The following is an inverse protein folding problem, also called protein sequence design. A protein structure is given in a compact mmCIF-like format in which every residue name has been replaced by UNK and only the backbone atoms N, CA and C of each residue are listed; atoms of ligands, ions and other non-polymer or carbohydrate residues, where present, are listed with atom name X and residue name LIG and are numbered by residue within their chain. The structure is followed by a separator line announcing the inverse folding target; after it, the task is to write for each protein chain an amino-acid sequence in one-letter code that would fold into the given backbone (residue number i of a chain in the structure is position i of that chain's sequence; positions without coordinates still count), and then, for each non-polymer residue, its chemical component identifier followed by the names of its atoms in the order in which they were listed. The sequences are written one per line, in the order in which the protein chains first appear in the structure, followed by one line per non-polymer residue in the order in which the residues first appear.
data_IF_012310498083
#
_entry.id   IF_012310498083
#
_cell.length_a   1.000
_cell.length_b   1.000
_cell.length_c   1.000
_cell.angle_alpha   90.00
_cell.angle_beta   90.00
_cell.angle_gamma   90.00
#
_symmetry.space_group_name_H-M   'P 1'
#
loop_
_entity.id
_entity.type
_entity.pdbx_description
1 polymer ?
#
# COMPACT_ATOMS: atom_id res chain seq x y z
N UNK A 1 -8.45 6.09 -37.38
CA UNK A 1 -9.34 4.47 -36.90
C UNK A 1 -9.56 5.17 -35.40
N UNK A 2 -10.73 4.72 -35.07
CA UNK A 2 -11.22 4.61 -33.65
C UNK A 2 -10.82 3.65 -32.98
N UNK A 3 -10.49 3.63 -32.38
CA UNK A 3 -10.10 2.71 -31.08
C UNK A 3 -11.46 2.33 -30.11
N UNK A 4 -11.46 0.76 -29.95
CA UNK A 4 -12.76 0.19 -29.41
C UNK A 4 -12.27 -0.23 -28.03
N UNK A 5 -12.73 -0.58 -26.87
CA UNK A 5 -13.11 -1.76 -26.10
C UNK A 5 -14.38 -2.58 -26.32
N UNK A 6 -14.17 -3.67 -26.47
CA UNK A 6 -15.08 -4.79 -26.63
C UNK A 6 -15.34 -5.56 -25.48
N UNK A 7 -16.39 -5.57 -24.86
CA UNK A 7 -16.59 -6.67 -23.79
C UNK A 7 -17.48 -7.36 -23.88
N UNK A 8 -17.15 -8.73 -24.24
CA UNK A 8 -17.80 -10.02 -23.67
C UNK A 8 -17.80 -10.68 -22.48
N UNK A 9 -19.18 -10.85 -21.91
CA UNK A 9 -19.69 -10.98 -20.86
C UNK A 9 -21.19 -12.08 -20.79
N UNK A 10 -21.05 -13.12 -22.15
CA UNK A 10 -22.28 -13.78 -22.63
C UNK A 10 -21.99 -14.97 -21.46
N UNK A 11 -20.38 -15.73 -21.17
CA UNK A 11 -20.32 -16.58 -20.79
C UNK A 11 -19.86 -16.39 -19.18
N UNK A 12 -20.91 -16.47 -18.11
CA UNK A 12 -20.72 -16.50 -16.65
C UNK A 12 -19.51 -16.90 -16.17
N UNK A 13 -18.89 -17.90 -16.80
CA UNK A 13 -17.91 -18.53 -16.10
C UNK A 13 -16.48 -17.41 -16.63
N UNK A 14 -16.78 -16.75 -17.80
CA UNK A 14 -15.21 -15.73 -17.97
C UNK A 14 -15.97 -15.01 -18.49
N UNK A 15 -15.33 -13.35 -18.25
CA UNK A 15 -15.26 -11.84 -19.02
C UNK A 15 -13.96 -11.84 -19.51
N UNK A 16 -14.33 -11.29 -21.16
CA UNK A 16 -13.37 -11.15 -22.46
C UNK A 16 -13.50 -9.53 -22.10
N UNK A 17 -12.11 -9.28 -22.09
CA UNK A 17 -12.08 -7.95 -22.55
C UNK A 17 -11.05 -7.31 -23.84
N UNK A 18 -11.42 -6.75 -24.59
CA UNK A 18 -10.63 -6.58 -25.51
C UNK A 18 -9.88 -5.03 -26.02
N UNK A 19 -9.20 -4.99 -26.41
CA UNK A 19 -8.87 -3.77 -27.22
C UNK A 19 -8.29 -3.54 -28.13
N UNK A 20 -9.16 -3.00 -29.35
CA UNK A 20 -8.94 -2.94 -30.53
C UNK A 20 -8.70 -1.87 -31.21
N UNK A 21 -7.91 -1.66 -32.53
CA UNK A 21 -7.80 -0.16 -33.24
C UNK A 21 -7.95 -0.56 -34.78
N UNK A 22 -9.09 -0.20 -35.36
CA UNK A 22 -9.69 -0.68 -36.68
C UNK A 22 -9.65 -2.14 -36.44
N UNK A 23 -8.46 -3.04 -37.03
CA UNK A 23 -9.08 -4.95 -36.75
C UNK A 23 -7.73 -5.14 -36.30
N UNK A 24 -7.21 -4.46 -35.82
CA UNK A 24 -5.97 -4.65 -34.83
C UNK A 24 -6.12 -5.01 -33.40
N UNK A 25 -5.76 -6.18 -32.82
CA UNK A 25 -6.38 -6.10 -31.64
C UNK A 25 -4.69 -5.52 -30.77
N UNK A 26 -5.03 -4.87 -29.77
CA UNK A 26 -4.16 -4.54 -28.45
C UNK A 26 -3.74 -4.56 -27.46
N UNK A 27 -4.55 -5.09 -26.78
CA UNK A 27 -4.39 -5.83 -25.66
C UNK A 27 -6.05 -6.82 -25.76
N UNK A 28 -5.61 -7.82 -24.50
CA UNK A 28 -6.82 -8.85 -24.50
C UNK A 28 -6.60 -9.43 -23.10
N UNK A 29 -7.66 -9.45 -22.24
CA UNK A 29 -7.77 -9.67 -20.57
C UNK A 29 -8.91 -10.72 -21.15
N UNK A 30 -9.02 -11.60 -20.04
CA UNK A 30 -9.64 -12.24 -19.45
C UNK A 30 -10.12 -12.42 -18.08
N UNK A 31 -11.24 -12.24 -17.65
CA UNK A 31 -11.25 -12.83 -15.92
C UNK A 31 -12.16 -14.23 -15.74
N UNK A 32 -11.71 -15.14 -15.05
CA UNK A 32 -12.35 -16.43 -15.05
C UNK A 32 -13.26 -16.07 -13.48
N UNK A 33 -14.19 -16.38 -13.45
CA UNK A 33 -15.31 -16.46 -11.97
C UNK A 33 -14.66 -17.36 -11.17
N UNK A 34 -13.69 -18.40 -10.79
CA UNK A 34 -12.75 -19.16 -10.07
C UNK A 34 -11.68 -18.56 -9.55
N UNK A 35 -11.13 -17.68 -10.14
CA UNK A 35 -9.92 -17.28 -9.72
C UNK A 35 -9.85 -15.74 -9.53
N UNK A 36 -10.67 -15.01 -8.47
CA UNK A 36 -10.77 -13.76 -8.23
C UNK A 36 -9.45 -13.44 -7.36
N UNK A 37 -8.40 -12.58 -8.08
CA UNK A 37 -7.03 -12.08 -7.34
C UNK A 37 -7.51 -10.95 -6.79
N UNK A 38 -6.82 -11.35 -5.33
CA UNK A 38 -7.64 -10.21 -4.22
C UNK A 38 -6.19 -9.62 -3.54
N UNK A 39 -5.20 -9.55 -3.97
CA UNK A 39 -3.83 -8.93 -4.27
C UNK A 39 -4.18 -7.14 -4.85
N UNK A 40 -4.10 -6.39 -4.13
CA UNK A 40 -4.12 -5.34 -4.33
C UNK A 40 -5.32 -4.48 -3.96
N UNK A 41 -6.44 -5.31 -3.58
CA UNK A 41 -7.73 -4.74 -3.11
C UNK A 41 -7.37 -4.12 -1.79
N UNK A 42 -8.57 -3.04 -1.45
CA UNK A 42 -8.46 -2.23 -0.60
C UNK A 42 -9.59 -2.40 0.57
N UNK A 43 -9.52 -2.77 1.59
CA UNK A 43 -10.67 -2.84 2.36
C UNK A 43 -11.05 -2.48 3.70
N UNK A 44 -11.82 -1.74 4.04
CA UNK A 44 -12.37 -1.58 6.05
C UNK A 44 -12.09 -2.61 6.76
N UNK A 45 -10.85 -2.79 7.20
CA UNK A 45 -10.50 -3.64 8.36
C UNK A 45 -10.51 -3.43 9.88
N UNK A 46 -11.25 -4.39 10.43
CA UNK A 46 -10.91 -4.27 11.73
C UNK A 46 -9.92 -5.12 12.78
N UNK A 47 -9.06 -4.38 13.75
CA UNK A 47 -8.31 -5.20 14.15
C UNK A 47 -9.33 -6.14 15.59
N UNK A 48 -8.56 -7.51 15.22
CA UNK A 48 -9.21 -8.67 15.79
C UNK A 48 -8.41 -8.57 17.60
N UNK A 49 -7.37 -8.60 17.31
CA UNK A 49 -5.92 -8.96 18.15
C UNK A 49 -4.73 -8.38 17.72
N UNK A 50 -3.70 -8.21 18.85
CA UNK A 50 -2.69 -7.44 18.85
C UNK A 50 -1.93 -8.53 19.57
N UNK A 51 -0.73 -8.81 18.92
CA UNK A 51 0.46 -10.12 19.05
C UNK A 51 1.41 -9.26 19.40
N UNK A 52 2.05 -9.21 20.42
CA UNK A 52 3.49 -8.07 20.95
C UNK A 52 4.45 -8.89 20.41
N UNK A 53 3.84 -10.28 20.78
CA UNK A 53 5.67 -10.98 20.29
C UNK A 53 6.00 -11.54 18.85
N UNK A 54 4.97 -10.98 18.26
CA UNK A 54 5.05 -11.08 16.35
C UNK A 54 5.13 -9.34 16.14
N UNK A 55 5.27 -8.19 16.80
CA UNK A 55 5.27 -7.01 16.87
C UNK A 55 3.64 -6.92 15.58
N UNK A 56 3.33 -7.62 15.78
CA UNK A 56 1.89 -7.30 14.69
C UNK A 56 0.47 -7.47 15.16
N UNK A 57 -0.62 -6.85 14.25
CA UNK A 57 -2.26 -6.99 14.08
C UNK A 57 -2.66 -7.90 13.82
N UNK A 58 -3.26 -8.93 13.55
CA UNK A 58 -4.24 -9.93 13.25
C UNK A 58 -5.82 -9.00 12.88
N UNK A 59 -5.91 -8.69 11.58
CA UNK A 59 -7.19 -7.80 11.15
C UNK A 59 -8.18 -8.77 10.20
N UNK A 60 -9.33 -8.28 10.55
CA UNK A 60 -10.36 -9.37 9.55
C UNK A 60 -11.07 -7.97 8.51
N UNK A 61 -10.86 -8.60 7.63
CA UNK A 61 -11.37 -7.37 6.14
C UNK A 61 -12.48 -8.89 5.68
N UNK A 62 -13.18 -9.74 5.96
CA UNK A 62 -14.01 -10.47 5.14
C UNK A 62 -13.18 -11.68 4.19
N UNK A 63 -12.10 -11.80 4.48
CA UNK A 63 -11.07 -13.17 4.07
C UNK A 63 -11.45 -14.43 4.57
N UNK A 64 -11.11 -15.70 4.25
CA UNK A 64 -11.62 -16.64 4.78
C UNK A 64 -10.93 -17.01 6.08
N UNK A 65 -9.36 -15.95 6.07
CA UNK A 65 -8.40 -16.00 7.21
C UNK A 65 -8.01 -14.42 7.97
N UNK A 66 -8.13 -14.18 8.94
CA UNK A 66 -7.75 -13.12 9.58
C UNK A 66 -6.05 -12.48 8.49
N UNK A 67 -6.24 -11.60 8.49
CA UNK A 67 -5.26 -10.48 7.73
C UNK A 67 -3.99 -10.19 9.14
N UNK A 68 -2.37 -10.85 8.44
CA UNK A 68 -1.89 -10.11 8.55
C UNK A 68 -1.25 -9.10 8.88
N UNK A 69 -1.16 -8.42 9.63
CA UNK A 69 -0.39 -6.69 9.37
C UNK A 69 0.36 -6.55 10.98
N UNK A 70 1.78 -6.16 9.62
CA UNK A 70 2.85 -6.42 11.01
C UNK A 70 3.16 -4.52 11.36
N UNK A 71 3.85 -4.25 12.20
CA UNK A 71 3.87 -2.41 12.77
C UNK A 71 3.76 -2.04 12.08
N UNK A 72 5.49 -2.43 11.62
CA UNK A 72 5.67 -1.13 10.14
C UNK A 72 5.45 -1.09 9.40
N UNK A 73 4.38 -1.48 8.98
CA UNK A 73 3.27 -1.52 7.89
C UNK A 73 1.84 -0.55 8.28
N UNK A 74 1.95 0.05 9.45
CA UNK A 74 1.17 0.54 9.99
C UNK A 74 1.58 2.00 9.97
N UNK A 75 0.55 3.02 9.61
CA UNK A 75 0.86 4.48 9.33
C UNK A 75 0.86 5.13 10.08
N UNK A 76 1.26 6.03 10.94
CA UNK A 76 1.10 6.93 12.57
C UNK A 76 -0.17 7.45 12.78
N UNK A 77 -0.77 7.96 11.84
CA UNK A 77 -2.05 8.58 11.60
C UNK A 77 -2.91 7.42 12.69
N UNK A 78 -2.65 6.29 12.47
CA UNK A 78 -3.55 5.00 13.07
C UNK A 78 -3.06 4.89 15.08
N UNK A 79 -2.10 5.89 14.97
CA UNK A 79 -1.48 5.39 16.59
C UNK A 79 -2.49 6.19 17.36
N UNK A 80 -2.92 5.60 18.46
CA UNK A 80 -3.75 6.02 19.50
C UNK A 80 -3.06 6.63 20.47
N UNK A 81 -1.77 7.84 19.92
CA UNK A 81 -0.68 8.44 21.01
C UNK A 81 -1.67 9.60 20.94
N UNK A 82 -1.11 10.40 22.06
CA UNK A 82 -1.70 12.34 22.88
C UNK A 82 -1.58 12.89 21.37
N UNK A 83 -1.72 14.10 21.24
CA UNK A 83 -2.33 14.64 20.50
C UNK A 83 -0.94 15.47 20.46
N UNK A 84 -0.19 15.75 20.79
CA UNK A 84 1.19 16.47 21.46
C UNK A 84 2.23 15.73 21.02
N UNK A 85 2.23 14.43 20.72
CA UNK A 85 3.33 13.67 19.85
C UNK A 85 2.88 12.98 18.69
N UNK A 86 1.89 13.23 18.54
CA UNK A 86 1.10 12.77 16.82
C UNK A 86 1.67 13.95 16.00
N UNK A 87 1.62 15.34 16.57
CA UNK A 87 1.95 16.57 15.94
C UNK A 87 3.91 16.48 16.19
N UNK A 88 4.70 15.85 17.07
CA UNK A 88 5.87 16.15 16.58
C UNK A 88 6.16 15.11 15.94
N UNK A 89 5.61 13.63 15.61
CA UNK A 89 5.90 12.56 14.70
C UNK A 89 5.62 13.52 12.79
N UNK A 90 4.61 14.40 13.00
CA UNK A 90 4.21 14.66 11.88
C UNK A 90 5.13 16.54 10.97
N UNK A 91 5.15 17.21 12.32
CA UNK A 91 6.32 17.90 12.42
C UNK A 91 7.87 17.17 11.83
N UNK A 92 8.19 16.00 12.12
CA UNK A 92 9.38 15.55 12.06
C UNK A 92 9.17 14.89 10.00
N UNK A 93 8.23 14.49 10.02
CA UNK A 93 7.68 14.10 8.85
C UNK A 93 8.04 15.28 7.60
N UNK A 94 7.52 16.14 8.57
CA UNK A 94 7.73 17.94 6.84
C UNK A 94 8.84 18.21 7.28
N UNK A 95 9.69 17.79 8.51
CA UNK A 95 10.65 18.79 7.67
C UNK A 95 12.06 17.51 7.17
N UNK A 96 11.83 16.15 7.49
CA UNK A 96 12.53 15.08 6.61
C UNK A 96 12.10 15.39 5.51
N UNK A 97 10.73 15.57 5.17
CA UNK A 97 10.10 15.95 3.48
C UNK A 97 10.83 17.05 2.92
N UNK A 98 11.33 18.44 3.75
CA UNK A 98 11.57 19.03 3.17
C UNK A 98 13.42 19.20 3.22
N UNK A 99 13.44 18.39 4.15
CA UNK A 99 15.25 18.19 3.80
C UNK A 99 15.70 17.51 2.83
N UNK A 100 14.61 16.19 2.40
CA UNK A 100 14.86 15.72 1.02
C UNK A 100 14.30 16.53 -0.38
N UNK A 101 13.48 17.40 -0.07
CA UNK A 101 13.12 18.61 -1.20
C UNK A 101 14.21 19.78 -1.53
N UNK A 102 15.74 20.02 -0.33
CA UNK A 102 16.52 20.96 -0.88
C UNK A 102 17.96 20.03 -1.16
N UNK A 103 18.09 18.70 -1.27
CA UNK A 103 18.70 17.94 -1.44
C UNK A 103 18.76 17.54 -3.27
N UNK A 104 17.46 17.53 -3.42
CA UNK A 104 17.30 17.82 -4.86
C UNK A 104 17.33 18.70 -5.87
N UNK A 105 17.32 20.18 -5.42
CA UNK A 105 17.47 21.50 -6.33
C UNK A 105 19.37 21.73 -6.30
N UNK A 106 19.40 20.99 -6.07
CA UNK A 106 21.62 21.05 -6.44
C UNK A 106 21.89 20.08 -7.34
N UNK A 107 21.12 19.45 -8.02
CA UNK A 107 21.69 18.31 -8.25
C UNK A 107 21.06 18.68 -10.28
N UNK A 108 20.93 19.68 -10.44
CA UNK A 108 20.83 19.66 -11.61
C UNK A 108 21.78 19.85 -12.57
N UNK A 109 22.68 18.49 -12.53
CA UNK A 109 23.68 18.54 -13.73
C UNK A 109 23.82 16.97 -13.05
N UNK A 110 23.38 15.88 -13.17
CA UNK A 110 24.03 14.53 -14.02
C UNK A 110 23.00 13.27 -13.54
N UNK A 111 22.90 12.60 -15.06
CA UNK A 111 22.22 11.44 -14.79
C UNK A 111 22.32 10.37 -13.97
N UNK A 112 21.74 10.35 -12.96
CA UNK A 112 21.92 9.38 -12.03
C UNK A 112 21.02 8.20 -11.99
N UNK A 113 20.57 7.13 -12.42
CA UNK A 113 19.43 6.21 -12.46
C UNK A 113 19.68 5.54 -11.11
N UNK A 114 19.77 6.70 -10.14
CA UNK A 114 20.41 5.80 -8.61
C UNK A 114 19.96 6.29 -7.80
N UNK A 115 18.27 7.16 -8.23
CA UNK A 115 17.74 8.81 -7.00
C UNK A 115 16.26 7.60 -6.21
N UNK A 116 16.19 6.15 -6.48
CA UNK A 116 14.67 5.40 -6.21
C UNK A 116 15.59 4.91 -4.99
N UNK A 117 16.11 3.83 -4.66
CA UNK A 117 17.50 3.59 -3.71
C UNK A 117 17.38 4.34 -2.80
N UNK A 118 17.85 5.58 -2.30
CA UNK A 118 18.12 6.32 -0.96
C UNK A 118 16.90 6.83 -1.09
N UNK A 119 15.50 6.59 -1.30
CA UNK A 119 14.26 7.13 -0.81
C UNK A 119 13.15 6.16 0.01
N UNK A 120 13.83 5.16 -0.79
CA UNK A 120 12.97 3.70 0.15
C UNK A 120 14.23 3.64 0.90
N UNK A 121 15.58 3.68 0.46
CA UNK A 121 15.51 3.18 2.16
C UNK A 121 15.66 4.28 3.63
N UNK A 122 15.12 5.36 2.78
CA UNK A 122 14.79 6.51 4.25
C UNK A 122 13.09 5.92 5.28
N UNK A 123 12.43 5.75 3.74
CA UNK A 123 11.62 5.16 4.43
C UNK A 123 11.70 4.12 5.38
N UNK A 124 12.67 3.05 4.96
CA UNK A 124 12.69 1.75 5.90
C UNK A 124 13.41 1.97 6.95
N UNK A 125 13.99 3.19 6.89
CA UNK A 125 15.22 3.68 8.47
C UNK A 125 14.00 4.25 9.29
N UNK A 126 13.28 5.11 8.66
CA UNK A 126 12.07 5.51 9.30
C UNK A 126 10.78 4.55 9.70
N UNK A 127 10.55 3.20 9.72
CA UNK A 127 9.56 2.33 9.68
C UNK A 127 10.14 1.83 10.73
N UNK A 128 11.68 1.49 10.74
CA UNK A 128 12.27 1.20 11.89
C UNK A 128 12.83 1.91 13.01
N UNK A 129 12.96 3.09 12.98
CA UNK A 129 12.72 3.73 14.21
C UNK A 129 11.42 4.34 14.70
N UNK A 130 10.41 4.34 14.25
CA UNK A 130 9.52 4.01 15.01
C UNK A 130 8.82 2.78 15.76
N UNK A 131 9.06 1.82 15.28
CA UNK A 131 9.21 0.61 15.54
C UNK A 131 10.53 0.26 16.92
N UNK A 132 11.19 0.96 17.06
CA UNK A 132 11.81 1.09 18.37
C UNK A 132 11.37 1.90 19.03
N UNK A 133 10.90 3.22 19.19
CA UNK A 133 10.28 4.16 20.03
C UNK A 133 9.13 3.48 20.38
N UNK A 134 8.24 2.90 19.63
CA UNK A 134 6.75 2.55 20.39
C UNK A 134 6.76 0.99 20.32
N UNK A 135 6.01 0.25 21.10
CA UNK A 135 5.21 -0.75 20.69
C UNK A 135 4.03 -1.13 20.26
N UNK A 136 3.72 -2.04 19.81
CA UNK A 136 2.20 -1.95 18.64
C UNK A 136 1.37 -2.30 19.99
N UNK A 137 1.26 -3.04 20.65
CA UNK A 137 0.39 -2.61 21.76
C UNK A 137 0.09 -1.77 22.46
N UNK A 138 1.09 -0.61 22.80
CA UNK A 138 0.87 0.63 23.08
C UNK A 138 -0.10 1.48 22.21
N UNK A 139 -0.16 1.63 21.46
CA UNK A 139 -0.21 2.11 20.20
C UNK A 139 -1.43 1.97 19.21
N UNK A 140 -1.93 0.81 18.73
CA UNK A 140 -2.49 -0.03 18.64
C UNK A 140 -3.79 -0.69 19.41
N UNK A 141 -5.06 -0.66 19.37
CA UNK A 141 -5.66 -1.53 20.22
C UNK A 141 -6.57 -2.66 19.53
N UNK A 142 -7.29 -3.21 20.12
CA UNK A 142 -8.69 -4.16 19.73
C UNK A 142 -9.74 -3.29 19.37
N UNK A 143 -10.30 -3.76 18.29
CA UNK A 143 -11.29 -3.15 17.93
C UNK A 143 -11.12 -2.18 16.63
N UNK A 144 -10.44 -1.57 16.74
CA UNK A 144 -9.95 -0.45 15.79
C UNK A 144 -10.06 -0.96 14.15
N UNK A 145 -10.47 0.81 13.58
CA UNK A 145 -10.82 0.21 12.17
C UNK A 145 -9.84 0.97 11.46
N UNK A 146 -9.04 0.01 10.47
CA UNK A 146 -7.85 0.87 9.48
C UNK A 146 -7.99 0.23 7.69
N UNK A 147 -7.93 1.70 7.02
CA UNK A 147 -7.45 1.24 5.76
C UNK A 147 -6.37 0.16 5.88
N UNK A 148 -6.85 -0.84 5.28
CA UNK A 148 -5.84 -2.36 4.33
C UNK A 148 -5.61 -2.01 2.99
N UNK A 149 -4.30 -2.29 2.40
CA UNK A 149 -4.01 -3.16 1.36
C UNK A 149 -3.73 -4.11 1.11
N UNK A 150 -4.03 -5.23 0.36
CA UNK A 150 -3.75 -6.73 0.30
C UNK A 150 -2.30 -6.63 -0.48
N UNK A 151 -0.75 -7.20 -0.06
CA UNK A 151 -0.07 -7.39 -0.57
C UNK A 151 0.40 -8.46 -0.81
N UNK A 152 0.18 -9.45 -0.23
CA UNK A 152 0.30 -10.75 -0.88
C UNK A 152 -1.43 -11.60 -0.37
N UNK A 153 -1.69 -12.46 -1.39
CA UNK A 153 -2.63 -13.71 -0.72
C UNK A 153 -2.49 -14.52 0.63
N UNK A 154 -3.79 -15.22 0.48
CA UNK A 154 -3.50 -16.24 1.48
C UNK A 154 -3.07 -16.91 0.75
N UNK A 155 -2.30 -17.59 1.46
CA UNK A 155 -1.81 -19.22 0.93
C UNK A 155 -1.77 -20.10 2.10
N UNK A 156 -2.66 -20.95 1.73
CA UNK A 156 -2.82 -22.22 2.47
C UNK A 156 -2.93 -21.82 3.81
N UNK A 157 -2.35 -22.48 4.64
CA UNK A 157 -2.85 -22.28 6.07
C UNK A 157 -2.13 -20.58 6.90
N UNK A 158 -1.79 -19.63 5.81
CA UNK A 158 -1.52 -18.34 6.43
C UNK A 158 -2.42 -17.39 5.55
N UNK A 159 -2.92 -16.58 6.36
CA UNK A 159 -3.81 -15.45 5.77
C UNK A 159 -2.58 -14.47 5.32
N UNK A 160 -3.63 -13.24 4.46
CA UNK A 160 -2.51 -12.44 3.34
C UNK A 160 -2.17 -11.41 4.90
N UNK A 161 -1.09 -11.06 3.69
CA UNK A 161 -0.25 -9.89 4.12
C UNK A 161 -0.87 -8.31 3.89
N UNK A 162 -0.93 -7.85 4.74
CA UNK A 162 -2.00 -6.14 4.96
C UNK A 162 -0.60 -5.25 5.28
N UNK A 163 -0.87 -4.17 4.01
CA UNK A 163 -0.38 -2.82 4.65
C UNK A 163 -1.61 -1.87 4.62
N UNK A 164 -1.10 -0.61 5.64
CA UNK A 164 -2.04 0.82 5.91
C UNK A 164 -1.15 1.45 4.29
N UNK A 165 0.21 1.51 4.12
CA UNK A 165 0.29 2.08 2.76
C UNK A 165 -0.15 1.54 1.87
N UNK A 166 -0.97 3.06 1.78
CA UNK A 166 -1.66 2.45 0.00
C UNK A 166 -0.81 2.99 -1.38
N UNK A 167 -1.41 1.83 -2.19
CA UNK A 167 -0.24 1.72 -3.72
C UNK A 167 -1.65 1.86 -4.44
N UNK A 168 -2.07 2.82 -5.03
CA UNK A 168 -2.75 2.78 -6.10
C UNK A 168 -2.24 3.52 -7.83
N UNK A 169 -2.09 1.93 -8.29
CA UNK A 169 -1.01 2.12 -9.63
C UNK A 169 -1.89 2.57 -10.81
N UNK A 170 -1.79 3.39 -11.52
CA UNK A 170 -2.06 3.76 -12.23
C UNK A 170 -1.35 3.34 -13.80
N UNK A 171 -2.04 3.59 -15.03
CA UNK A 171 -1.11 3.21 -16.52
C UNK A 171 0.32 4.33 -16.60
N UNK A 172 0.65 5.39 -15.96
CA UNK A 172 2.01 5.91 -16.14
C UNK A 172 2.22 6.39 -14.42
N UNK A 173 1.92 6.04 -13.57
CA UNK A 173 2.06 6.60 -12.06
C UNK A 173 1.35 5.98 -11.21
N UNK A 174 2.02 5.88 -10.12
CA UNK A 174 1.75 4.90 -8.64
C UNK A 174 1.74 6.22 -7.93
N UNK A 175 0.14 6.41 -6.82
CA UNK A 175 0.08 7.06 -5.89
C UNK A 175 0.37 6.21 -4.87
N UNK A 176 0.81 6.87 -4.04
CA UNK A 176 1.52 6.41 -2.87
C UNK A 176 0.90 7.21 -1.77
N UNK A 177 -1.00 7.56 -1.10
CA UNK A 177 -1.16 8.97 -0.47
C UNK A 177 -0.50 8.71 1.02
N UNK A 178 -0.25 8.01 1.26
CA UNK A 178 -0.20 7.64 2.77
C UNK A 178 1.42 7.40 3.03
N UNK A 179 2.42 7.61 1.86
CA UNK A 179 3.61 7.31 2.04
C UNK A 179 4.19 8.90 1.77
N UNK A 180 5.11 9.00 2.17
CA UNK A 180 5.91 10.45 1.98
C UNK A 180 6.64 10.56 0.49
N UNK A 181 6.26 9.39 -0.05
CA UNK A 181 6.93 9.79 -1.37
C UNK A 181 5.71 10.55 -2.25
N UNK A 182 6.74 12.27 -2.88
CA UNK A 182 5.87 12.59 -3.79
C UNK A 182 5.68 11.78 -5.38
N UNK A 183 4.34 11.65 -6.00
CA UNK A 183 4.79 11.16 -7.17
C UNK A 183 5.67 12.23 -8.36
N UNK A 184 6.57 11.83 -8.72
CA UNK A 184 7.24 12.36 -9.91
C UNK A 184 8.51 12.87 -9.62
N UNK A 185 9.82 12.32 -8.61
CA UNK A 185 10.84 12.86 -8.44
C UNK A 185 11.73 12.05 -9.09
#
# INVERSE_FOLDING_TARGET
MAKRMLIDSTHPEETRVVVVNGTRLEEFDVETSTKRQIKGNIYLAKVVRVEPSLQAAFVEYGGNRHGFLAFGEIHPDYYQIPVADREKLLALQQAEAAEAHHDGESEESLDTLGGEDSVEEAERRRRQRLTRQYKIQEVIKRRQIMLIQVVKEERGGKGAALTTYLSLAGRYCVLMPNSPRRPGA
#
